data_IF_256924955825
#
_entry.id   IF_256924955825
#
_cell.length_a   1.000
_cell.length_b   1.000
_cell.length_c   1.000
_cell.angle_alpha   90.00
_cell.angle_beta   90.00
_cell.angle_gamma   90.00
#
_symmetry.space_group_name_H-M   'P 1'
#
loop_
_entity.id
_entity.type
_entity.pdbx_description
1 polymer ?
#
# COMPACT_ATOMS: atom_id res chain seq x y z
N UNK A 1 3.40 -13.06 25.38
CA UNK A 1 4.68 -13.46 25.20
C UNK A 1 5.39 -12.71 25.62
N UNK A 2 6.96 -12.49 25.67
CA UNK A 2 7.83 -11.57 26.53
C UNK A 2 9.17 -11.40 25.98
N UNK A 3 9.30 -10.02 26.28
CA UNK A 3 10.62 -9.42 25.87
C UNK A 3 11.24 -8.77 26.93
N UNK A 4 12.87 -8.23 27.09
CA UNK A 4 13.26 -7.86 27.97
C UNK A 4 13.61 -6.68 27.93
N UNK A 5 13.60 -5.32 28.22
CA UNK A 5 13.94 -3.99 28.61
C UNK A 5 15.39 -3.91 29.02
N UNK A 6 16.94 -3.56 28.01
CA UNK A 6 18.06 -3.52 28.42
C UNK A 6 18.09 -1.71 29.21
N UNK A 7 18.13 -2.06 30.77
CA UNK A 7 18.68 -0.70 31.72
C UNK A 7 19.98 -1.08 31.89
N UNK A 8 20.65 0.02 32.37
CA UNK A 8 22.04 0.18 32.47
C UNK A 8 22.78 -1.16 33.64
N UNK A 9 21.47 -1.12 34.52
CA UNK A 9 22.50 -1.97 35.71
C UNK A 9 21.64 -3.36 35.70
N UNK A 10 20.17 -3.67 35.15
CA UNK A 10 19.17 -4.28 35.36
C UNK A 10 18.39 -4.64 34.05
N UNK A 11 17.92 -5.96 33.14
CA UNK A 11 16.92 -6.33 32.35
C UNK A 11 15.49 -6.59 32.94
N UNK A 12 14.99 -5.53 32.61
CA UNK A 12 13.40 -5.54 33.26
C UNK A 12 12.84 -6.51 32.06
N UNK A 13 11.76 -7.56 33.01
CA UNK A 13 11.16 -8.54 32.00
C UNK A 13 9.15 -7.84 31.37
N UNK A 14 9.24 -7.74 30.07
CA UNK A 14 7.56 -6.93 30.42
C UNK A 14 7.18 -8.02 29.08
N UNK A 15 5.67 -8.22 29.68
CA UNK A 15 4.74 -9.30 28.96
C UNK A 15 4.11 -8.26 27.43
N UNK A 16 4.40 -9.27 26.66
CA UNK A 16 3.35 -8.65 25.74
C UNK A 16 2.28 -8.91 25.30
N UNK A 17 1.31 -8.35 25.04
CA UNK A 17 -0.05 -8.81 25.04
C UNK A 17 -0.53 -7.99 23.01
N UNK A 18 -0.76 -8.82 22.34
CA UNK A 18 -1.15 -8.65 20.62
C UNK A 18 -2.78 -8.12 20.94
N UNK A 19 -3.42 -6.88 20.87
CA UNK A 19 -4.64 -6.74 20.83
C UNK A 19 -4.96 -6.30 19.23
N UNK A 20 -6.07 -6.36 18.71
CA UNK A 20 -6.38 -6.07 17.49
C UNK A 20 -6.12 -4.75 16.79
N UNK A 21 -5.98 -3.69 17.47
CA UNK A 21 -5.28 -2.47 16.58
C UNK A 21 -4.23 -1.50 18.15
N UNK A 22 -4.05 -2.40 19.02
CA UNK A 22 -2.86 -2.33 19.95
C UNK A 22 -2.03 -3.46 20.38
N UNK A 23 -1.00 -3.30 20.93
CA UNK A 23 0.06 -3.66 21.71
C UNK A 23 0.29 -3.26 23.17
N UNK A 24 0.20 -3.61 24.32
CA UNK A 24 0.59 -3.77 25.29
C UNK A 24 1.73 -4.12 25.95
N UNK A 25 2.76 -3.36 26.05
CA UNK A 25 4.17 -3.99 27.13
C UNK A 25 3.88 -3.26 28.60
N UNK A 26 3.43 -4.71 29.23
CA UNK A 26 3.46 -4.78 30.70
C UNK A 26 4.36 -4.81 31.76
N UNK A 27 4.53 -4.34 32.79
CA UNK A 27 5.60 -4.77 33.39
C UNK A 27 5.24 -4.14 35.15
N UNK A 28 5.38 -5.40 35.56
CA UNK A 28 4.77 -5.13 37.12
C UNK A 28 3.21 -4.32 36.97
N UNK A 29 2.97 -3.30 37.30
CA UNK A 29 1.83 -2.40 37.34
C UNK A 29 1.49 -1.57 36.53
N UNK A 30 2.53 -0.87 35.67
CA UNK A 30 2.88 -0.45 34.45
C UNK A 30 2.31 -1.19 33.12
N UNK A 31 1.76 -0.27 32.50
CA UNK A 31 1.46 -0.74 31.00
C UNK A 31 1.64 0.38 30.15
N UNK A 32 2.46 0.17 28.85
CA UNK A 32 2.54 0.62 27.70
C UNK A 32 2.05 0.47 26.69
N UNK A 33 0.77 1.18 26.36
CA UNK A 33 0.15 0.72 25.10
C UNK A 33 1.09 1.60 23.78
N UNK A 34 0.74 0.95 22.79
CA UNK A 34 1.58 1.32 21.60
C UNK A 34 0.20 0.96 20.40
N UNK A 35 -0.22 2.45 20.15
CA UNK A 35 -1.24 2.13 18.89
C UNK A 35 -0.86 1.21 17.56
N UNK A 36 -1.70 0.87 17.22
CA UNK A 36 -1.41 0.43 15.33
C UNK A 36 -1.61 1.31 14.96
N UNK A 37 -1.64 1.10 13.33
CA UNK A 37 -2.16 2.02 12.14
C UNK A 37 -1.78 3.58 12.50
N UNK A 38 -0.40 3.50 13.01
CA UNK A 38 0.21 5.07 13.38
C UNK A 38 1.25 5.17 13.00
N UNK A 39 2.31 5.95 12.81
CA UNK A 39 3.23 6.42 12.12
C UNK A 39 4.22 6.56 13.70
N UNK A 40 4.02 6.36 14.73
CA UNK A 40 4.16 6.16 15.92
C UNK A 40 3.97 5.42 16.74
N UNK A 41 4.77 4.66 17.45
CA UNK A 41 6.30 4.63 17.45
C UNK A 41 7.17 3.94 16.44
N UNK A 42 8.27 4.05 16.21
CA UNK A 42 8.80 4.03 15.03
C UNK A 42 9.47 2.45 15.51
N UNK A 43 9.27 1.48 15.01
CA UNK A 43 9.98 0.15 15.34
C UNK A 43 11.27 -0.21 14.38
N UNK A 44 12.63 -0.95 15.20
CA UNK A 44 13.48 -0.80 14.21
C UNK A 44 14.32 -2.30 14.66
N UNK A 45 14.42 -3.18 13.67
CA UNK A 45 14.86 -4.65 14.23
C UNK A 45 16.33 -4.70 13.95
N UNK A 46 16.81 -5.85 15.02
CA UNK A 46 18.49 -5.70 14.76
C UNK A 46 18.90 -7.05 15.49
N UNK A 47 19.83 -7.28 14.64
CA UNK A 47 20.22 -9.24 14.64
C UNK A 47 20.87 -9.36 15.68
N UNK A 48 20.63 -10.81 16.20
CA UNK A 48 21.36 -11.25 16.95
C UNK A 48 22.11 -12.75 16.23
N UNK A 49 22.98 -12.44 16.07
CA UNK A 49 24.21 -13.66 15.51
C UNK A 49 23.70 -14.78 14.93
N UNK A 50 22.28 -14.88 14.00
CA UNK A 50 21.44 -15.83 13.17
C UNK A 50 20.27 -15.63 12.47
N UNK A 51 19.66 -14.41 13.14
CA UNK A 51 18.40 -13.75 12.87
C UNK A 51 18.32 -12.43 12.76
N UNK A 52 17.50 -11.63 11.88
CA UNK A 52 17.37 -10.43 12.38
C UNK A 52 16.78 -9.99 13.09
N UNK A 53 15.85 -10.94 14.02
CA UNK A 53 14.97 -10.66 15.14
C UNK A 53 15.57 -11.28 16.56
N UNK A 54 16.91 -10.69 16.69
CA UNK A 54 16.43 -10.98 18.54
C UNK A 54 16.75 -9.25 19.29
N UNK A 55 16.23 -8.52 18.91
CA UNK A 55 15.97 -7.30 19.52
C UNK A 55 15.12 -6.04 18.37
N UNK A 56 14.05 -5.25 19.38
CA UNK A 56 13.61 -4.27 18.71
C UNK A 56 14.20 -2.98 19.20
N UNK A 57 13.91 -1.92 18.36
CA UNK A 57 13.81 -0.92 19.33
C UNK A 57 12.85 -0.24 18.66
N UNK A 58 11.94 0.89 19.76
CA UNK A 58 10.77 1.70 19.67
C UNK A 58 11.21 3.17 19.73
N UNK A 59 11.16 4.15 18.64
CA UNK A 59 11.89 4.98 18.71
C UNK A 59 10.15 6.47 19.24
N UNK A 60 10.29 7.16 19.93
CA UNK A 60 8.77 7.97 19.78
C UNK A 60 9.78 9.30 20.37
N UNK A 61 9.03 10.62 20.26
CA UNK A 61 9.42 11.62 21.15
C UNK A 61 10.47 11.85 21.65
N UNK A 62 11.49 11.86 20.55
CA UNK A 62 13.15 11.70 20.75
C UNK A 62 13.76 10.26 21.80
N UNK A 63 12.76 9.89 22.37
CA UNK A 63 13.32 8.52 23.51
C UNK A 63 13.26 7.13 22.49
N UNK A 64 14.62 6.24 22.29
CA UNK A 64 14.71 5.02 22.15
C UNK A 64 14.33 3.59 23.39
N UNK A 65 14.04 2.95 23.00
CA UNK A 65 14.01 1.86 24.45
C UNK A 65 13.89 0.65 23.34
N UNK A 66 14.79 -0.01 24.05
CA UNK A 66 15.21 -0.89 23.31
C UNK A 66 15.19 -2.24 24.38
N UNK A 67 14.40 -3.55 23.32
CA UNK A 67 13.82 -4.78 23.99
C UNK A 67 14.20 -5.90 23.25
N UNK A 68 15.30 -6.97 24.07
CA UNK A 68 15.67 -8.13 23.48
C UNK A 68 14.25 -9.18 23.78
N UNK A 69 14.21 -9.93 22.84
CA UNK A 69 12.86 -11.19 22.81
C UNK A 69 13.75 -12.03 22.03
N UNK A 70 13.03 -13.31 22.30
CA UNK A 70 13.71 -14.55 21.75
C UNK A 70 13.62 -14.71 20.44
N UNK A 71 14.07 -14.84 19.15
CA UNK A 71 13.79 -14.71 18.31
C UNK A 71 12.61 -15.22 17.40
N UNK A 72 12.08 -16.29 17.94
CA UNK A 72 11.04 -17.20 17.53
C UNK A 72 9.46 -16.00 17.61
N UNK A 73 9.43 -15.74 18.99
CA UNK A 73 8.51 -14.70 19.55
C UNK A 73 8.30 -13.88 18.69
N UNK A 74 9.93 -12.73 18.54
CA UNK A 74 10.11 -11.69 17.77
C UNK A 74 9.44 -11.62 16.42
N UNK A 75 9.74 -12.81 15.57
CA UNK A 75 9.22 -13.17 14.35
C UNK A 75 7.63 -12.86 14.30
N UNK A 76 6.79 -13.74 15.70
CA UNK A 76 5.49 -13.36 15.48
C UNK A 76 4.61 -12.06 15.70
N UNK A 77 5.77 -11.44 16.26
CA UNK A 77 5.50 -9.64 17.04
C UNK A 77 5.52 -9.05 15.30
N UNK A 78 6.63 -9.42 14.40
CA UNK A 78 7.36 -8.55 13.35
C UNK A 78 5.67 -9.20 12.68
N UNK A 79 5.37 -9.96 11.97
CA UNK A 79 4.46 -10.61 11.26
C UNK A 79 3.07 -9.96 11.87
N UNK A 80 2.89 -9.81 13.16
CA UNK A 80 1.53 -9.25 14.07
C UNK A 80 1.47 -8.03 13.42
N UNK A 81 2.51 -7.27 13.51
CA UNK A 81 2.77 -5.29 13.13
C UNK A 81 2.91 -5.35 11.88
N UNK A 82 3.02 -6.33 10.77
CA UNK A 82 3.53 -5.87 9.22
C UNK A 82 2.07 -4.95 8.65
N UNK A 83 2.52 -3.96 8.08
CA UNK A 83 1.37 -3.25 7.63
C UNK A 83 0.91 -2.23 8.75
N UNK A 84 1.24 -2.22 10.16
CA UNK A 84 0.17 -1.39 10.84
C UNK A 84 1.31 -0.59 11.56
N UNK A 85 2.81 -0.52 11.64
CA UNK A 85 3.36 0.23 12.50
C UNK A 85 4.41 0.48 11.47
N UNK A 86 5.06 1.86 11.60
CA UNK A 86 6.27 1.97 10.77
C UNK A 86 7.43 1.46 11.28
N UNK A 87 7.86 1.12 9.78
CA UNK A 87 9.33 0.51 10.58
C UNK A 87 10.62 1.44 10.09
N UNK A 88 11.97 1.03 10.66
CA UNK A 88 13.14 1.40 9.93
C UNK A 88 14.28 0.41 9.91
N UNK A 89 15.34 1.12 9.46
CA UNK A 89 16.73 0.27 9.08
C UNK A 89 16.53 -0.49 7.56
N UNK A 90 15.42 0.07 6.50
CA UNK A 90 14.88 -0.73 5.19
C UNK A 90 16.62 -1.47 4.97
N UNK A 91 17.46 -1.02 4.67
CA UNK A 91 18.38 -1.49 4.14
C UNK A 91 19.16 -2.58 4.61
N UNK A 92 18.60 -3.07 6.00
CA UNK A 92 19.26 -4.32 6.96
C UNK A 92 18.42 -5.24 6.68
N UNK A 93 16.95 -5.37 5.56
CA UNK A 93 16.24 -6.59 5.45
C UNK A 93 15.67 -6.65 3.66
N UNK A 94 15.84 -5.24 2.89
CA UNK A 94 15.61 -5.47 1.44
C UNK A 94 16.87 -4.94 1.02
N UNK A 95 17.08 -5.30 -0.37
CA UNK A 95 18.07 -4.52 -1.48
C UNK A 95 17.23 -4.51 -2.34
N UNK A 96 17.27 -3.43 -3.62
CA UNK A 96 17.24 -3.21 -4.27
C UNK A 96 17.35 -4.03 -5.89
N UNK A 97 16.49 -5.40 -6.52
CA UNK A 97 16.67 -6.01 -7.22
C UNK A 97 16.57 -5.39 -8.99
N UNK A 98 15.66 -4.88 -9.20
CA UNK A 98 15.17 -4.11 -10.69
C UNK A 98 14.54 -2.83 -10.07
N UNK A 99 15.01 -1.51 -11.10
CA UNK A 99 13.87 -0.72 -11.02
C UNK A 99 13.06 -1.11 -11.89
N UNK A 100 11.53 -0.68 -11.37
CA UNK A 100 10.21 -0.95 -12.41
C UNK A 100 9.95 0.33 -13.10
N UNK A 101 9.80 1.87 -12.60
CA UNK A 101 9.43 2.88 -13.12
C UNK A 101 10.08 3.59 -12.22
N UNK A 102 10.83 4.76 -12.58
CA UNK A 102 11.52 6.13 -12.28
C UNK A 102 10.54 7.28 -12.26
N UNK A 103 10.25 7.85 -11.66
CA UNK A 103 9.54 8.84 -11.35
C UNK A 103 9.89 10.32 -10.78
N UNK A 104 9.57 11.90 -11.34
CA UNK A 104 10.11 12.72 -10.22
C UNK A 104 9.88 12.73 -8.95
N UNK A 105 8.55 12.64 -8.69
CA UNK A 105 8.28 12.27 -7.24
C UNK A 105 8.19 10.72 -6.36
N UNK A 106 7.86 9.62 -7.17
CA UNK A 106 8.11 8.71 -6.43
C UNK A 106 8.87 7.45 -7.85
N UNK A 107 9.35 6.29 -7.42
CA UNK A 107 9.51 5.21 -8.39
C UNK A 107 9.22 3.90 -7.37
N UNK A 108 8.93 2.87 -8.80
CA UNK A 108 8.39 1.06 -8.07
C UNK A 108 9.43 0.49 -8.64
N UNK A 109 10.08 -0.15 -7.75
CA UNK A 109 11.11 -0.93 -7.82
C UNK A 109 10.90 -2.13 -7.09
N UNK A 110 11.63 -3.58 -7.88
CA UNK A 110 11.36 -4.52 -7.32
C UNK A 110 12.41 -4.99 -6.38
N UNK A 111 12.41 -5.20 -4.92
CA UNK A 111 13.03 -5.28 -4.33
C UNK A 111 13.40 -7.11 -3.35
N UNK A 112 14.39 -7.29 -2.90
CA UNK A 112 14.67 -8.50 -2.32
C UNK A 112 14.62 -8.51 -1.02
N UNK A 113 14.03 -9.17 -0.34
CA UNK A 113 14.37 -9.78 0.82
C UNK A 113 15.44 -10.52 1.29
N UNK A 114 16.58 -9.76 2.20
CA UNK A 114 17.65 -10.48 2.47
C UNK A 114 17.86 -11.44 3.18
N UNK A 115 17.00 -12.24 4.16
CA UNK A 115 16.86 -13.30 4.83
C UNK A 115 16.25 -14.31 3.78
N UNK A 116 15.41 -14.58 3.42
CA UNK A 116 14.63 -15.34 2.28
C UNK A 116 14.49 -15.27 0.78
N UNK A 117 15.14 -14.81 0.04
CA UNK A 117 15.34 -14.18 -1.15
C UNK A 117 14.20 -14.13 -1.90
N UNK A 118 12.91 -13.44 -1.14
CA UNK A 118 11.35 -13.00 -1.49
C UNK A 118 11.64 -11.86 -2.36
N UNK A 119 11.18 -12.17 -3.33
CA UNK A 119 10.92 -10.51 -4.40
C UNK A 119 9.37 -9.83 -3.84
N UNK A 120 9.56 -8.48 -3.91
CA UNK A 120 8.48 -7.61 -3.32
C UNK A 120 8.45 -6.77 -4.29
N UNK A 121 7.90 -5.55 -4.51
CA UNK A 121 7.17 -4.75 -4.83
C UNK A 121 7.62 -3.60 -4.01
N UNK A 122 8.45 -2.45 -3.96
CA UNK A 122 8.34 -1.09 -3.28
C UNK A 122 8.15 -0.03 -4.23
N UNK A 123 7.63 0.71 -3.48
CA UNK A 123 7.21 2.11 -4.02
C UNK A 123 8.08 3.16 -2.77
N UNK A 124 9.17 3.68 -3.32
CA UNK A 124 9.88 5.40 -2.61
C UNK A 124 9.45 6.47 -3.32
N UNK A 125 9.42 7.00 -2.43
CA UNK A 125 8.95 8.20 -2.19
C UNK A 125 9.93 9.46 -1.71
N UNK A 126 10.36 10.37 -2.55
CA UNK A 126 11.38 11.37 -1.85
C UNK A 126 10.48 12.16 -1.09
N UNK A 127 11.08 12.53 0.32
CA UNK A 127 11.06 13.38 1.41
C UNK A 127 11.51 14.81 0.61
N UNK A 128 11.21 16.30 1.56
CA UNK A 128 11.53 17.05 1.15
C UNK A 128 9.78 17.63 1.06
N UNK A 129 8.71 17.28 0.63
CA UNK A 129 7.95 17.55 0.17
C UNK A 129 6.78 17.27 0.76
N UNK A 130 5.93 18.55 1.25
CA UNK A 130 4.76 17.80 2.15
C UNK A 130 3.73 17.32 1.52
N UNK A 131 3.61 17.53 0.26
CA UNK A 131 2.27 16.63 -0.61
C UNK A 131 2.88 15.47 -0.88
N UNK A 132 4.21 15.00 -1.07
CA UNK A 132 4.79 13.53 -1.15
C UNK A 132 4.53 12.73 -0.12
N UNK A 133 5.33 13.72 1.41
CA UNK A 133 4.74 13.04 3.05
C UNK A 133 2.84 12.76 3.14
N UNK A 134 2.00 13.73 2.34
CA UNK A 134 0.64 13.31 2.75
C UNK A 134 0.02 12.22 1.81
N UNK A 135 0.77 12.48 0.20
CA UNK A 135 0.35 11.18 -0.78
C UNK A 135 1.40 9.76 0.14
N UNK A 136 2.12 9.44 0.59
CA UNK A 136 2.75 8.45 1.46
C UNK A 136 1.46 8.26 2.42
N UNK A 137 1.22 9.26 3.82
CA UNK A 137 0.53 8.71 4.09
C UNK A 137 -1.04 8.44 3.92
N UNK A 138 -1.40 8.64 3.07
CA UNK A 138 -2.80 8.25 2.74
C UNK A 138 -3.04 6.69 2.24
N UNK A 139 -1.46 6.70 1.10
CA UNK A 139 -1.73 5.58 0.72
C UNK A 139 -1.75 4.42 1.22
N UNK A 140 -0.95 4.88 2.63
CA UNK A 140 -0.47 3.98 3.94
C UNK A 140 -1.96 3.66 4.07
N UNK A 141 -2.85 4.55 5.24
CA UNK A 141 -3.79 4.24 5.72
C UNK A 141 -4.74 3.48 4.93
N UNK A 142 -4.81 4.53 3.58
CA UNK A 142 -6.18 3.57 2.74
C UNK A 142 -5.92 2.14 2.47
N UNK A 143 -5.10 1.60 2.19
CA UNK A 143 -4.52 0.18 2.27
C UNK A 143 -4.42 -0.67 3.71
N UNK A 144 -4.28 0.16 5.11
CA UNK A 144 -5.13 -0.09 5.85
C UNK A 144 -5.96 -0.73 6.13
N UNK A 145 -7.30 -0.09 5.77
CA UNK A 145 -7.99 -0.86 6.05
C UNK A 145 -8.89 -0.76 4.74
N UNK A 146 -8.73 -0.91 3.38
CA UNK A 146 -9.15 -1.54 2.43
C UNK A 146 -8.39 -2.60 2.13
N UNK A 147 -8.92 -3.96 2.20
CA UNK A 147 -8.95 -5.51 1.88
C UNK A 147 -9.26 -6.25 0.86
N UNK A 148 -9.00 -5.96 -0.19
CA UNK A 148 -9.32 -6.81 -1.48
C UNK A 148 -8.53 -7.33 -2.31
N UNK A 149 -8.72 -8.39 -2.95
CA UNK A 149 -7.79 -9.29 -3.76
C UNK A 149 -7.10 -8.48 -5.49
N UNK A 150 -8.01 -7.62 -5.36
CA UNK A 150 -7.33 -6.69 -6.20
C UNK A 150 -6.86 -5.17 -5.75
N UNK A 151 -6.69 -5.27 -4.94
CA UNK A 151 -6.00 -3.92 -4.13
C UNK A 151 -4.70 -4.35 -3.48
N UNK A 152 -3.10 -3.38 -3.61
CA UNK A 152 -2.17 -3.98 -2.88
C UNK A 152 -2.41 -4.05 -1.16
N UNK A 153 -1.63 -5.49 -1.26
CA UNK A 153 -1.34 -5.59 0.18
C UNK A 153 0.23 -5.07 0.66
N UNK A 154 -0.46 -4.04 1.94
CA UNK A 154 1.18 -3.61 2.91
C UNK A 154 1.48 -4.76 3.26
N UNK A 155 3.15 -4.84 3.64
CA UNK A 155 3.17 -5.78 4.11
C UNK A 155 4.66 -5.16 5.44
N UNK A 156 5.16 -4.20 5.12
CA UNK A 156 5.86 -3.27 5.83
C UNK A 156 5.83 -1.81 5.14
N UNK A 157 6.10 -0.80 5.88
CA UNK A 157 6.43 0.79 5.68
C UNK A 157 7.51 1.57 5.89
N UNK A 158 8.75 2.19 5.71
CA UNK A 158 9.40 2.71 6.17
C UNK A 158 9.56 4.62 6.57
N UNK A 159 9.58 5.16 7.52
CA UNK A 159 10.47 6.51 7.08
C UNK A 159 11.77 6.51 7.30
N UNK A 160 12.54 6.92 6.18
CA UNK A 160 14.31 7.27 6.49
C UNK A 160 14.35 8.44 6.74
N UNK A 161 15.29 8.54 6.09
CA UNK A 161 16.14 10.68 6.35
C UNK A 161 15.50 10.94 5.32
N UNK A 162 15.37 10.83 3.72
CA UNK A 162 15.47 11.13 2.58
C UNK A 162 14.68 10.29 2.20
N UNK A 163 14.10 9.18 2.08
CA UNK A 163 12.82 8.45 1.23
C UNK A 163 12.22 8.02 2.20
N UNK A 164 10.42 7.48 2.10
CA UNK A 164 9.81 7.07 2.58
C UNK A 164 9.12 5.48 1.84
N UNK A 165 9.33 4.72 2.15
CA UNK A 165 8.96 3.74 1.50
C UNK A 165 8.23 2.53 1.63
N UNK A 166 6.94 2.04 1.09
CA UNK A 166 6.02 0.97 0.84
C UNK A 166 6.36 -0.28 0.33
N UNK A 167 6.64 -1.20 0.94
CA UNK A 167 6.87 -2.90 0.67
C UNK A 167 4.87 -3.47 0.51
N UNK A 168 5.07 -4.03 -0.81
CA UNK A 168 3.59 -4.64 -1.00
C UNK A 168 4.20 -5.79 -1.14
N UNK A 169 3.02 -7.24 -1.41
CA UNK A 169 3.15 -8.01 -2.00
C UNK A 169 3.73 -7.67 -3.51
N UNK A 170 4.25 -8.78 -4.14
CA UNK A 170 4.82 -8.79 -5.31
C UNK A 170 3.75 -8.03 -6.53
N UNK A 171 4.02 -7.35 -6.96
CA UNK A 171 3.04 -6.94 -8.39
C UNK A 171 3.51 -7.85 -9.73
N UNK A 172 2.95 -8.54 -9.90
CA UNK A 172 2.58 -9.59 -11.02
C UNK A 172 1.73 -8.72 -12.34
N UNK A 173 2.25 -9.33 -13.18
CA UNK A 173 2.11 -8.89 -14.60
C UNK A 173 2.36 -7.82 -15.07
N UNK A 174 1.84 -6.60 -16.03
CA UNK A 174 2.48 -5.60 -16.21
C UNK A 174 1.26 -4.29 -16.25
N UNK A 175 1.42 -2.71 -15.82
CA UNK A 175 0.56 -1.97 -16.36
C UNK A 175 -0.68 -2.26 -17.38
N UNK A 176 -1.64 -1.69 -17.46
CA UNK A 176 -2.53 -1.79 -18.51
C UNK A 176 -1.88 -1.23 -19.83
N UNK A 177 -1.45 -0.04 -19.70
CA UNK A 177 -0.66 0.88 -20.37
C UNK A 177 0.08 -0.23 -21.25
N UNK A 178 1.04 -1.16 -20.81
CA UNK A 178 2.04 -1.59 -21.49
C UNK A 178 1.37 -2.67 -22.09
N UNK A 179 0.51 -3.45 -21.56
CA UNK A 179 -0.06 -4.39 -22.00
C UNK A 179 -0.99 -4.41 -23.31
N UNK A 180 -1.46 -3.38 -23.22
CA UNK A 180 -2.09 -2.44 -24.42
C UNK A 180 -1.40 -2.43 -25.67
N UNK A 181 -0.06 -1.68 -25.07
CA UNK A 181 0.61 -1.30 -26.46
C UNK A 181 1.65 -2.89 -27.16
N UNK A 182 1.48 -3.60 -25.87
CA UNK A 182 1.93 -4.74 -26.71
C UNK A 182 1.00 -5.83 -27.02
N UNK A 183 -0.07 -4.99 -27.24
CA UNK A 183 -1.15 -6.11 -28.11
C UNK A 183 -1.54 -7.27 -27.07
N UNK A 184 -1.46 -7.69 -25.84
CA UNK A 184 -1.54 -9.24 -24.98
C UNK A 184 -3.32 -8.50 -24.76
N UNK A 185 -4.28 -7.75 -24.93
CA UNK A 185 -5.43 -7.96 -24.75
C UNK A 185 -6.58 -8.13 -26.11
N UNK A 186 -7.35 -8.82 -25.60
CA UNK A 186 -8.49 -9.56 -26.50
C UNK A 186 -9.80 -8.81 -25.61
N UNK A 187 -10.92 -8.88 -26.19
CA UNK A 187 -12.40 -8.58 -25.84
C UNK A 187 -12.88 -9.10 -24.71
N UNK A 188 -12.04 -10.54 -25.02
CA UNK A 188 -12.85 -10.87 -23.63
C UNK A 188 -12.08 -10.55 -22.39
N UNK A 189 -11.07 -10.32 -22.28
CA UNK A 189 -10.20 -9.92 -21.09
C UNK A 189 -10.32 -8.63 -20.98
N UNK A 190 -9.99 -8.09 -22.33
CA UNK A 190 -11.22 -6.30 -21.59
C UNK A 190 -12.68 -6.14 -20.63
N UNK A 191 -13.23 -7.12 -21.30
CA UNK A 191 -14.85 -7.24 -20.17
C UNK A 191 -14.46 -7.76 -19.01
N UNK A 192 -13.08 -8.63 -19.12
CA UNK A 192 -12.91 -9.12 -17.53
C UNK A 192 -12.68 -8.42 -16.81
N UNK A 193 -11.29 -7.75 -17.26
CA UNK A 193 -10.67 -6.15 -16.63
C UNK A 193 -11.22 -5.47 -16.18
N UNK A 194 -12.52 -5.34 -16.94
CA UNK A 194 -13.48 -4.03 -16.70
C UNK A 194 -14.56 -4.11 -15.48
N UNK A 195 -14.99 -5.82 -15.85
CA UNK A 195 -15.59 -6.23 -14.60
C UNK A 195 -14.88 -6.39 -13.16
N UNK A 196 -13.63 -6.78 -13.19
CA UNK A 196 -13.16 -6.62 -11.69
C UNK A 196 -12.51 -5.36 -11.39
N UNK A 197 -12.62 -4.25 -12.25
CA UNK A 197 -12.16 -2.83 -11.60
C UNK A 197 -13.36 -2.39 -11.27
N UNK A 198 -14.78 -2.37 -11.58
CA UNK A 198 -15.95 -1.42 -11.27
C UNK A 198 -16.10 -2.60 -9.81
N UNK A 199 -15.96 -3.85 -10.04
CA UNK A 199 -16.19 -4.04 -8.23
C UNK A 199 -15.30 -3.68 -7.18
N UNK A 200 -13.73 -3.51 -7.67
CA UNK A 200 -13.20 -2.90 -6.77
C UNK A 200 -13.38 -1.78 -6.54
N UNK A 201 -14.05 -0.84 -7.28
CA UNK A 201 -14.33 0.64 -7.19
C UNK A 201 -15.66 0.90 -6.36
N UNK A 202 -16.55 -0.18 -6.73
CA UNK A 202 -17.64 -0.58 -6.22
C UNK A 202 -17.30 -0.34 -4.34
N UNK A 203 -16.76 -1.61 -4.09
CA UNK A 203 -16.23 -1.99 -3.03
C UNK A 203 -15.66 -0.46 -2.30
N UNK A 204 -14.57 0.23 -2.79
CA UNK A 204 -14.15 1.53 -2.03
C UNK A 204 -15.27 2.45 -1.96
N UNK A 205 -15.81 2.19 -2.73
CA UNK A 205 -17.43 3.31 -2.24
C UNK A 205 -17.90 3.13 -1.46
N UNK A 206 -18.15 2.05 -1.05
CA UNK A 206 -18.76 1.32 0.33
C UNK A 206 -17.88 1.61 1.45
N UNK A 207 -16.57 1.73 1.37
CA UNK A 207 -15.75 1.81 2.04
C UNK A 207 -15.82 3.11 2.96
N UNK A 208 -16.52 4.48 1.99
CA UNK A 208 -16.27 5.40 1.76
C UNK A 208 -15.16 5.77 1.62
N UNK A 209 -14.20 5.45 0.60
CA UNK A 209 -13.36 5.55 -0.26
C UNK A 209 -13.63 6.12 -1.31
N UNK A 210 -12.74 6.89 -2.25
CA UNK A 210 -12.56 7.19 -3.72
C UNK A 210 -10.85 7.32 -3.89
N UNK A 211 -10.34 6.61 -5.39
CA UNK A 211 -9.27 6.65 -5.50
C UNK A 211 -8.41 7.61 -6.09
N UNK A 212 -9.44 8.23 -6.85
CA UNK A 212 -8.78 9.79 -7.39
C UNK A 212 -8.00 9.77 -8.63
N UNK A 213 -7.26 8.24 -8.62
CA UNK A 213 -6.27 8.61 -9.47
C UNK A 213 -6.33 7.21 -10.54
N UNK A 214 -7.32 7.21 -11.01
CA UNK A 214 -7.40 5.73 -11.76
C UNK A 214 -7.19 5.80 -13.31
N UNK A 215 -6.22 5.20 -13.49
CA UNK A 215 -5.82 5.39 -15.17
C UNK A 215 -4.92 3.96 -15.75
N UNK A 216 -4.31 3.84 -16.59
CA UNK A 216 -3.90 2.86 -17.28
C UNK A 216 -2.42 2.28 -16.83
N UNK A 217 -2.01 2.96 -16.22
CA UNK A 217 -0.30 3.49 -15.19
C UNK A 217 -0.64 2.90 -14.20
N UNK A 218 -1.95 2.76 -13.48
CA UNK A 218 -2.28 2.11 -12.12
C UNK A 218 -3.08 0.81 -11.91
N UNK A 219 -3.24 0.71 -13.35
CA UNK A 219 -3.91 -0.53 -13.13
C UNK A 219 -2.99 -2.26 -13.50
N UNK A 220 -2.25 -3.05 -12.61
CA UNK A 220 -1.97 -3.80 -13.05
C UNK A 220 -2.70 -5.01 -13.80
N UNK A 221 -2.30 -6.17 -14.50
CA UNK A 221 -2.77 -7.23 -15.08
C UNK A 221 -2.26 -8.29 -15.29
N UNK A 222 -2.36 -9.30 -14.69
CA UNK A 222 -1.61 -10.62 -14.65
C UNK A 222 -2.43 -11.48 -15.78
N UNK A 223 -2.11 -11.77 -17.03
CA UNK A 223 -2.64 -12.37 -17.62
C UNK A 223 -2.65 -13.76 -17.29
N UNK A 224 -1.80 -14.25 -16.90
CA UNK A 224 -1.89 -15.78 -16.67
C UNK A 224 -2.96 -16.53 -15.26
N UNK A 225 -3.22 -15.51 -14.47
CA UNK A 225 -4.28 -15.59 -13.91
C UNK A 225 -5.54 -14.67 -14.05
N UNK A 226 -5.74 -14.16 -14.91
CA UNK A 226 -6.40 -13.06 -15.25
C UNK A 226 -7.01 -12.00 -14.11
N UNK A 227 -5.98 -11.82 -13.16
CA UNK A 227 -6.04 -11.13 -12.02
C UNK A 227 -5.76 -9.50 -12.53
N UNK A 228 -6.47 -8.76 -11.95
CA UNK A 228 -6.22 -7.32 -11.95
C UNK A 228 -5.65 -6.57 -10.39
N UNK A 229 -4.82 -5.49 -10.81
CA UNK A 229 -4.45 -4.82 -9.01
C UNK A 229 -4.31 -3.14 -9.72
N UNK A 230 -6.02 -2.61 -8.80
CA UNK A 230 -5.23 -1.04 -8.97
C UNK A 230 -4.60 -0.86 -8.21
N UNK A 231 -3.41 -0.23 -8.08
CA UNK A 231 -2.72 0.52 -7.00
C UNK A 231 -2.53 2.51 -7.08
N UNK A 232 -1.67 2.51 -6.62
CA UNK A 232 -1.84 4.09 -6.45
C UNK A 232 -2.38 5.04 -5.47
N UNK A 233 -2.61 4.62 -4.03
CA UNK A 233 -3.77 5.02 -3.22
C UNK A 233 -3.06 6.46 -2.66
N UNK A 234 -2.14 7.91 -3.18
CA UNK A 234 -1.25 8.69 -2.44
C UNK A 234 -2.48 9.41 -3.22
N UNK A 235 -3.67 9.54 -3.47
CA UNK A 235 -4.32 10.73 -3.59
C UNK A 235 -5.83 10.37 -3.26
N UNK A 236 -5.84 9.13 -3.10
CA UNK A 236 -7.41 8.81 -2.71
C UNK A 236 -7.91 9.62 -1.63
N UNK A 237 -9.12 9.85 -1.37
CA UNK A 237 -9.55 10.32 -0.33
C UNK A 237 -11.03 9.06 0.00
N UNK A 238 -11.18 9.98 1.19
CA UNK A 238 -12.08 9.36 2.38
C UNK A 238 -13.33 10.40 2.88
N UNK A 239 -14.43 9.94 2.40
CA UNK A 239 -15.90 11.01 2.70
C UNK A 239 -15.87 11.74 4.05
N UNK A 240 -15.11 11.49 5.02
CA UNK A 240 -15.51 12.19 5.96
C UNK A 240 -14.19 12.86 6.77
N UNK A 241 -13.57 13.45 5.76
CA UNK A 241 -12.99 14.25 6.07
C UNK A 241 -13.18 15.84 5.87
N UNK A 242 -13.94 15.86 6.66
CA UNK A 242 -13.35 17.50 6.43
C UNK A 242 -12.31 18.29 6.54
N UNK A 243 -11.66 18.90 6.04
CA UNK A 243 -10.58 19.98 6.46
C UNK A 243 -10.30 20.40 7.24
N UNK A 244 -9.42 19.95 7.95
CA UNK A 244 -8.84 20.58 9.33
C UNK A 244 -7.40 19.88 8.97
N UNK A 245 -6.39 20.54 8.78
CA UNK A 245 -4.91 20.46 8.93
C UNK A 245 -5.12 20.86 10.79
N UNK A 246 -4.63 19.06 10.71
CA UNK A 246 -4.46 19.54 12.96
C UNK A 246 -4.46 17.95 13.34
N UNK A 247 -3.63 16.99 12.85
CA UNK A 247 -2.80 15.85 13.83
C UNK A 247 -4.67 15.39 14.64
N UNK A 248 -5.42 14.59 13.88
CA UNK A 248 -6.36 12.86 14.90
C UNK A 248 -6.95 12.25 13.55
N UNK A 249 -5.71 11.82 13.12
CA UNK A 249 -5.77 10.21 12.39
C UNK A 249 -6.90 9.50 13.35
N UNK A 250 -8.35 9.22 12.87
CA UNK A 250 -9.37 8.90 13.56
C UNK A 250 -9.62 8.34 15.03
N UNK A 251 -10.61 9.46 15.04
CA UNK A 251 -11.58 9.69 16.09
C UNK A 251 -13.37 8.77 15.68
N UNK A 252 -13.65 6.91 15.56
CA UNK A 252 -14.81 6.96 15.25
C UNK A 252 -15.71 6.97 16.49
N UNK A 253 -16.33 8.44 16.62
CA UNK A 253 -16.82 8.89 17.64
C UNK A 253 -18.34 8.50 16.84
N UNK A 254 -19.23 7.01 17.30
CA UNK A 254 -20.71 7.30 17.20
C UNK A 254 -21.41 8.52 18.30
N UNK A 255 -22.07 9.07 17.78
CA UNK A 255 -23.10 9.70 17.88
C UNK A 255 -23.95 10.44 17.31
N UNK A 256 -25.30 10.06 17.05
CA UNK A 256 -26.27 10.62 16.51
C UNK A 256 -26.29 12.29 16.48
N UNK A 257 -26.37 12.99 15.63
CA UNK A 257 -27.65 14.20 15.44
C UNK A 257 -27.78 14.29 13.83
N UNK A 258 -29.49 14.34 13.87
CA UNK A 258 -30.00 15.40 12.65
C UNK A 258 -29.85 16.47 12.44
N UNK A 259 -29.97 16.98 11.32
CA UNK A 259 -30.16 18.07 10.74
C UNK A 259 -29.34 19.23 10.85
N UNK A 260 -28.49 19.28 9.69
CA UNK A 260 -27.91 21.04 9.08
C UNK A 260 -27.49 20.76 8.23
N UNK A 261 -27.94 21.60 6.77
CA UNK A 261 -26.76 21.94 5.55
C UNK A 261 -27.17 20.91 4.30
N UNK A 262 -28.42 20.85 3.78
CA UNK A 262 -29.27 20.33 2.73
C UNK A 262 -28.67 21.34 2.04
N UNK A 263 -27.47 22.32 1.96
CA UNK A 263 -26.82 23.00 0.31
C UNK A 263 -25.67 23.03 -0.08
N UNK A 264 -24.96 21.97 0.26
CA UNK A 264 -22.86 22.09 0.00
C UNK A 264 -23.17 20.62 -0.68
N UNK A 265 -24.06 19.40 -0.26
CA UNK A 265 -23.91 18.39 -0.50
C UNK A 265 -24.18 18.04 -2.71
N UNK A 266 -23.68 18.73 -3.07
CA UNK A 266 -23.58 18.68 -4.77
C UNK A 266 -22.57 18.56 -5.43
N UNK A 267 -21.20 18.09 -4.86
CA UNK A 267 -20.30 17.70 -5.74
C UNK A 267 -19.70 16.23 -5.35
N UNK A 268 -20.02 15.34 -6.03
CA UNK A 268 -19.92 14.20 -6.31
C UNK A 268 -18.30 13.48 -6.29
N UNK A 269 -17.94 13.61 -4.89
CA UNK A 269 -16.09 12.21 -5.17
C UNK A 269 -16.81 11.53 -5.53
N UNK A 270 -17.49 10.39 -5.32
CA UNK A 270 -17.46 8.89 -5.79
C UNK A 270 -17.94 8.91 -7.06
N UNK A 271 -18.86 9.94 -7.99
CA UNK A 271 -18.78 9.47 -9.36
C UNK A 271 -17.57 9.80 -10.09
N UNK A 272 -15.97 10.17 -9.75
CA UNK A 272 -15.02 10.32 -10.37
C UNK A 272 -14.48 9.31 -10.69
N UNK A 273 -14.39 7.66 -9.93
CA UNK A 273 -13.67 6.86 -10.10
C UNK A 273 -14.44 5.99 -11.27
N UNK A 274 -15.80 6.19 -11.14
CA UNK A 274 -16.49 5.46 -12.48
C UNK A 274 -16.57 6.45 -13.79
N UNK A 275 -16.32 7.31 -14.19
CA UNK A 275 -16.07 8.37 -15.07
C UNK A 275 -14.89 7.48 -15.61
N UNK A 276 -13.40 7.57 -15.12
CA UNK A 276 -12.65 7.04 -15.19
C UNK A 276 -12.30 6.10 -15.38
N UNK A 277 -13.24 5.04 -15.16
CA UNK A 277 -13.22 3.48 -15.17
C UNK A 277 -14.47 3.71 -16.93
N UNK A 278 -14.77 4.41 -16.93
CA UNK A 278 -15.37 4.85 -18.54
C UNK A 278 -14.26 5.64 -19.56
N UNK A 279 -13.46 5.63 -19.20
CA UNK A 279 -12.02 6.00 -19.84
C UNK A 279 -11.52 5.44 -20.23
N UNK A 280 -11.18 4.38 -18.99
CA UNK A 280 -10.37 3.20 -19.10
C UNK A 280 -10.93 2.43 -20.05
N UNK A 281 -12.33 1.89 -20.10
CA UNK A 281 -13.00 1.34 -21.32
C UNK A 281 -12.57 2.06 -23.05
N UNK A 282 -13.32 2.87 -23.04
CA UNK A 282 -13.24 3.42 -24.27
C UNK A 282 -11.26 3.31 -24.67
N UNK A 283 -10.62 3.56 -24.02
CA UNK A 283 -8.97 3.73 -24.29
C UNK A 283 -8.90 2.22 -24.73
N UNK A 284 -9.02 1.23 -23.64
CA UNK A 284 -8.75 -0.06 -24.38
C UNK A 284 -9.18 -0.74 -25.47
N UNK A 285 -10.91 -0.26 -25.83
CA UNK A 285 -11.60 -0.84 -26.85
C UNK A 285 -10.69 0.13 -28.10
N UNK A 286 -10.65 1.23 -28.14
CA UNK A 286 -10.30 1.98 -29.44
C UNK A 286 -8.80 1.52 -29.83
N UNK A 287 -7.64 1.07 -28.72
CA UNK A 287 -6.62 0.21 -29.06
C UNK A 287 -6.71 -0.76 -29.42
N UNK A 288 -7.84 -1.81 -29.44
CA UNK A 288 -7.90 -3.41 -29.68
C UNK A 288 -9.22 -2.58 -31.46
N UNK A 289 -9.13 -1.83 -31.51
CA UNK A 289 -10.01 -1.67 -32.89
C UNK A 289 -8.88 -0.98 -34.04
N UNK A 290 -8.19 -0.42 -33.43
CA UNK A 290 -6.95 -0.08 -34.15
C UNK A 290 -6.10 -1.29 -34.36
N UNK A 291 -5.91 -2.07 -33.66
CA UNK A 291 -4.96 -3.21 -34.42
C UNK A 291 -5.97 -4.09 -35.25
N UNK A 292 -7.14 -4.39 -35.18
CA UNK A 292 -8.29 -4.99 -35.81
C UNK A 292 -8.00 -4.11 -37.08
N UNK A 293 -8.12 -2.95 -37.57
CA UNK A 293 -7.89 -2.33 -38.77
C UNK A 293 -6.48 -1.97 -39.42
N UNK A 294 -5.34 -2.37 -38.64
CA UNK A 294 -3.89 -2.53 -39.14
C UNK A 294 -3.69 -3.80 -39.65
N UNK A 295 -4.49 -5.00 -38.91
CA UNK A 295 -4.07 -6.09 -39.45
C UNK A 295 -4.94 -6.86 -40.62
N UNK A 296 -6.15 -6.54 -40.56
CA UNK A 296 -6.74 -6.22 -41.87
C UNK A 296 -6.60 -5.52 -42.72
N UNK A 297 -6.17 -4.27 -43.08
CA UNK A 297 -5.29 -3.80 -43.66
C UNK A 297 -3.91 -4.40 -44.30
N UNK A 298 -3.29 -4.94 -43.86
CA UNK A 298 -2.32 -6.02 -44.41
C UNK A 298 -2.53 -6.75 -44.85
N UNK A 299 -3.21 -7.63 -44.65
CA UNK A 299 -3.95 -8.98 -45.25
C UNK A 299 -4.63 -8.59 -46.65
N UNK A 300 -4.86 -7.30 -46.53
CA UNK A 300 -5.44 -6.88 -47.82
C UNK A 300 -4.04 -6.59 -48.95
N UNK A 301 -2.97 -6.57 -48.53
CA UNK A 301 -1.59 -6.14 -49.12
C UNK A 301 -0.86 -7.48 -49.92
N UNK A 302 -1.64 -8.43 -49.80
CA UNK A 302 -1.02 -9.88 -50.59
C UNK A 302 -1.97 -9.68 -51.42
N UNK A 303 -1.32 -9.85 -52.87
CA UNK A 303 -2.40 -9.92 -54.24
C UNK A 303 -2.55 -11.26 -54.44
N UNK A 304 -3.48 -12.00 -54.65
CA UNK A 304 -3.94 -13.08 -55.04
C UNK A 304 -2.98 -13.45 -56.08
N UNK A 305 -2.52 -14.53 -55.62
CA UNK A 305 -1.45 -15.03 -56.91
C UNK A 305 -2.56 -16.10 -57.34
N UNK A 306 -3.48 -15.77 -58.14
CA UNK A 306 -3.54 -16.64 -59.46
C UNK A 306 -4.83 -16.09 -60.67
#
# INVERSE_FOLDING_TARGET
MFCYKYKFLSSQKYNIFMLKDEIHLQHENEIEIIKLNSFQPRFKWSKCDISDIGQFELFDNQKSRIYKIDPSMGLLLKEFLNGKVCFQGINNHFKIAKIISNGNSSSIVRMRHLQNEELVTCKIYKQGRSELEQEFRNEVLALQLLKHKNLPKIREYYIEANHNYIIYDLFEGHPLDICIKNNILDDQQMIHIMKELLKVVQFMKMEGYSHQNIKLENIYYYSLMSQITLIDFGKSLFKNQSVTAGDSYFSKTTKDNSELNTQTCRNTYPDKDYFDCGLIFIQMYLYIQKQDYQKNSQLQRYPLFR
#
